data_IF_938728952395
#
_entry.id   IF_938728952395
#
_cell.length_a   1.000
_cell.length_b   1.000
_cell.length_c   1.000
_cell.angle_alpha   90.00
_cell.angle_beta   90.00
_cell.angle_gamma   90.00
#
_symmetry.space_group_name_H-M   'P 1'
#
loop_
_entity.id
_entity.type
_entity.pdbx_description
1 polymer ?
#
# COMPACT_ATOMS: atom_id res chain seq x y z
N UNK A 1 46.38 -4.61 22.55
CA UNK A 1 47.00 -5.21 21.41
C UNK A 1 45.41 -3.88 21.14
N UNK A 2 45.65 -2.86 20.24
CA UNK A 2 44.96 -1.66 19.75
C UNK A 2 43.99 -2.27 18.38
N UNK A 3 42.45 -2.55 18.48
CA UNK A 3 42.26 -2.89 17.47
C UNK A 3 41.76 -1.79 16.63
N UNK A 4 42.28 -2.14 14.68
CA UNK A 4 42.57 -1.34 14.05
C UNK A 4 41.30 -0.55 13.73
N UNK A 5 41.44 0.76 14.11
CA UNK A 5 40.32 1.66 13.92
C UNK A 5 39.39 1.93 12.32
N UNK A 6 38.44 2.47 12.05
CA UNK A 6 37.63 2.42 10.65
C UNK A 6 38.22 3.22 9.91
N UNK A 7 38.96 2.98 8.38
CA UNK A 7 40.03 3.41 7.37
C UNK A 7 38.81 4.02 6.60
N UNK A 8 39.51 4.84 5.94
CA UNK A 8 39.08 5.61 4.84
C UNK A 8 38.51 4.21 3.74
N UNK A 9 37.15 3.72 3.78
CA UNK A 9 37.03 3.07 2.51
C UNK A 9 36.99 1.60 3.18
N UNK A 10 37.23 1.82 4.70
CA UNK A 10 36.89 0.13 5.74
C UNK A 10 35.19 0.59 5.84
N UNK A 11 35.00 -0.99 5.50
CA UNK A 11 33.50 -1.94 5.41
C UNK A 11 32.88 -2.47 4.62
N UNK A 12 31.45 -3.18 4.84
CA UNK A 12 30.88 -3.68 3.25
C UNK A 12 30.72 -2.99 2.45
N UNK A 13 30.98 -3.21 1.44
CA UNK A 13 29.98 -2.33 0.22
C UNK A 13 28.83 -2.11 0.18
N UNK A 14 28.94 -0.71 0.30
CA UNK A 14 26.63 -0.62 -0.14
C UNK A 14 26.56 -1.68 -1.18
N UNK A 15 25.47 -2.18 -1.05
CA UNK A 15 24.39 -2.93 -1.78
C UNK A 15 25.13 -4.24 -2.57
N UNK A 16 26.58 -4.42 -2.27
CA UNK A 16 26.97 -5.22 -2.79
C UNK A 16 26.09 -6.93 -2.53
N UNK A 17 25.84 -7.60 -1.79
CA UNK A 17 25.33 -8.55 -1.38
C UNK A 17 23.77 -8.19 -2.58
N UNK A 18 23.10 -6.92 -2.02
CA UNK A 18 21.95 -6.61 -2.95
C UNK A 18 21.99 -6.98 -4.07
N UNK A 19 22.73 -6.53 -5.03
CA UNK A 19 23.34 -6.81 -6.37
C UNK A 19 23.09 -8.19 -6.58
N UNK A 20 24.30 -8.63 -6.04
CA UNK A 20 23.99 -10.41 -6.12
C UNK A 20 22.65 -10.99 -6.31
N UNK A 21 21.68 -10.57 -4.81
CA UNK A 21 20.51 -11.19 -4.66
C UNK A 21 19.30 -11.21 -5.77
N UNK A 22 19.58 -9.87 -6.10
CA UNK A 22 19.00 -9.13 -7.43
C UNK A 22 18.85 -9.63 -8.72
N UNK A 23 20.50 -9.89 -9.22
CA UNK A 23 20.65 -10.54 -10.03
C UNK A 23 20.15 -12.18 -10.31
N UNK A 24 20.32 -13.01 -9.44
CA UNK A 24 19.34 -14.14 -9.25
C UNK A 24 18.25 -14.31 -9.68
N UNK A 25 17.27 -12.70 -8.44
CA UNK A 25 16.01 -13.02 -8.49
C UNK A 25 15.58 -12.90 -10.08
N UNK A 26 16.31 -11.66 -10.54
CA UNK A 26 16.04 -11.39 -12.36
C UNK A 26 16.59 -12.80 -12.98
N UNK A 27 17.27 -13.43 -12.84
CA UNK A 27 17.62 -14.85 -13.63
C UNK A 27 15.93 -15.90 -13.54
N UNK A 28 15.96 -15.64 -12.02
CA UNK A 28 15.04 -16.66 -11.77
C UNK A 28 13.73 -16.62 -12.32
N UNK A 29 13.11 -15.24 -12.50
CA UNK A 29 12.31 -14.70 -13.30
C UNK A 29 12.24 -14.97 -14.88
N UNK A 30 13.34 -14.42 -15.56
CA UNK A 30 13.37 -14.83 -16.95
C UNK A 30 13.34 -16.41 -17.13
N UNK A 31 13.64 -17.17 -16.03
CA UNK A 31 13.34 -18.71 -16.14
C UNK A 31 12.17 -19.17 -16.05
N UNK A 32 11.28 -18.27 -15.61
CA UNK A 32 10.14 -19.17 -14.75
C UNK A 32 10.34 -20.03 -13.59
N UNK A 33 11.46 -19.89 -13.14
CA UNK A 33 11.53 -20.93 -11.68
C UNK A 33 11.58 -20.11 -10.71
N UNK A 34 10.71 -19.13 -10.08
CA UNK A 34 10.14 -18.24 -9.01
C UNK A 34 10.15 -19.29 -8.15
N UNK A 35 10.04 -18.35 -6.91
CA UNK A 35 9.29 -19.58 -5.74
C UNK A 35 8.23 -19.81 -5.77
N UNK A 36 7.40 -18.93 -6.11
CA UNK A 36 5.99 -19.17 -6.55
C UNK A 36 5.30 -19.67 -7.50
N UNK A 37 6.38 -19.57 -8.67
CA UNK A 37 5.89 -20.75 -9.63
C UNK A 37 5.93 -22.17 -9.36
N UNK A 38 7.16 -22.41 -8.50
CA UNK A 38 7.57 -23.52 -7.90
C UNK A 38 6.22 -24.26 -6.76
N UNK A 39 5.79 -23.03 -6.09
CA UNK A 39 4.93 -23.06 -5.25
C UNK A 39 2.93 -23.83 -5.88
N UNK A 40 3.30 -22.86 -7.12
CA UNK A 40 1.83 -23.10 -7.82
C UNK A 40 2.05 -24.31 -8.31
N UNK A 41 2.98 -25.11 -9.33
CA UNK A 41 3.55 -25.91 -9.80
C UNK A 41 2.83 -27.33 -8.90
N UNK A 42 3.72 -26.97 -7.68
CA UNK A 42 3.60 -28.26 -6.51
C UNK A 42 2.27 -28.14 -6.18
N UNK A 43 1.18 -26.85 -6.19
CA UNK A 43 -0.18 -27.07 -5.70
C UNK A 43 -1.32 -27.72 -7.25
N UNK A 44 -0.72 -27.50 -7.95
CA UNK A 44 -1.88 -28.05 -9.03
C UNK A 44 -1.50 -29.68 -9.30
N UNK A 45 -0.41 -30.04 -9.09
CA UNK A 45 0.31 -31.15 -8.98
C UNK A 45 -0.63 -32.08 -8.12
N UNK A 46 -0.42 -32.03 -6.89
CA UNK A 46 -1.15 -32.01 -5.79
C UNK A 46 -2.55 -32.43 -5.80
N UNK A 47 -3.31 -31.15 -6.39
CA UNK A 47 -4.88 -30.75 -6.67
C UNK A 47 -5.09 -32.13 -7.83
N UNK A 48 -4.34 -32.32 -8.70
CA UNK A 48 -4.05 -33.31 -9.70
C UNK A 48 -4.76 -34.50 -9.38
N UNK A 49 -3.80 -35.30 -8.26
CA UNK A 49 -3.75 -36.27 -7.47
C UNK A 49 -4.56 -36.03 -6.61
N UNK A 50 -5.68 -35.53 -6.26
CA UNK A 50 -6.55 -34.91 -5.09
C UNK A 50 -6.10 -34.82 -4.07
N UNK A 51 -5.10 -35.31 -3.37
CA UNK A 51 -4.20 -34.52 -2.29
C UNK A 51 -4.45 -32.83 -1.44
N UNK A 52 -5.97 -32.72 -1.68
CA UNK A 52 -6.45 -31.45 -1.13
C UNK A 52 -5.64 -30.96 0.00
N UNK A 53 -5.17 -31.72 1.02
CA UNK A 53 -4.69 -31.30 2.30
C UNK A 53 -3.23 -30.86 1.76
N UNK A 54 -2.07 -31.08 1.35
CA UNK A 54 -1.04 -31.35 0.41
C UNK A 54 -1.24 -29.77 -0.27
N UNK A 55 -2.18 -29.71 -1.12
CA UNK A 55 -2.49 -28.51 -1.90
C UNK A 55 -2.65 -27.65 -1.47
N UNK A 56 -3.64 -27.34 -0.30
CA UNK A 56 -4.25 -26.17 0.42
C UNK A 56 -2.81 -25.65 1.68
N UNK A 57 -2.15 -26.54 1.98
CA UNK A 57 -0.88 -26.25 2.67
C UNK A 57 0.11 -25.29 1.75
N UNK A 58 0.13 -25.69 0.52
CA UNK A 58 0.96 -24.31 -0.77
C UNK A 58 0.05 -23.45 -0.74
N UNK A 59 -1.02 -23.86 -1.11
CA UNK A 59 -2.08 -22.47 -1.20
C UNK A 59 -1.80 -21.82 -0.39
N UNK A 60 -1.81 -21.48 0.76
CA UNK A 60 -1.59 -20.70 2.03
C UNK A 60 -0.31 -20.02 2.22
N UNK A 61 0.63 -20.84 1.72
CA UNK A 61 1.82 -20.18 1.51
C UNK A 61 2.06 -19.57 0.48
N UNK A 62 1.58 -19.59 -0.72
CA UNK A 62 1.31 -18.95 -1.70
C UNK A 62 0.26 -17.75 -1.40
N UNK A 63 -0.78 -17.68 -0.97
CA UNK A 63 -1.49 -16.62 -0.22
C UNK A 63 -0.94 -15.17 -0.26
N UNK A 64 0.08 -14.77 0.48
CA UNK A 64 0.57 -13.87 0.55
C UNK A 64 0.97 -12.90 -0.68
N UNK A 65 1.05 -13.74 -1.87
CA UNK A 65 2.02 -13.31 -2.97
C UNK A 65 0.90 -12.66 -4.03
N UNK A 66 -0.91 -13.24 -3.94
CA UNK A 66 -1.27 -13.68 -4.69
C UNK A 66 -2.56 -12.98 -4.13
N UNK A 67 -3.29 -12.70 -2.91
CA UNK A 67 -3.74 -12.01 -2.70
C UNK A 67 -3.52 -10.90 -1.85
N UNK A 68 -3.72 -9.58 -1.94
CA UNK A 68 -3.81 -8.34 -1.33
C UNK A 68 -4.07 -8.66 -0.37
N UNK A 69 -2.96 -8.99 1.17
CA UNK A 69 -3.60 -8.31 2.39
C UNK A 69 -3.99 -7.46 3.15
N UNK A 70 -5.57 -7.49 3.63
CA UNK A 70 -5.91 -5.92 4.01
C UNK A 70 -5.06 -5.65 4.57
N UNK A 71 -4.10 -4.62 5.00
CA UNK A 71 -3.32 -3.79 5.11
C UNK A 71 -4.46 -3.08 6.55
N UNK A 72 -3.72 -3.11 7.94
CA UNK A 72 -4.00 -2.57 8.68
C UNK A 72 -3.94 -0.72 8.38
N UNK A 73 -4.94 -0.07 7.60
CA UNK A 73 -4.21 0.80 7.57
C UNK A 73 -4.64 1.90 9.27
N UNK A 74 -3.98 2.49 9.61
CA UNK A 74 -3.81 3.13 10.64
C UNK A 74 -4.30 4.28 9.97
N UNK A 75 -5.07 4.94 10.12
CA UNK A 75 -5.58 6.38 10.21
C UNK A 75 -5.25 7.21 10.95
N UNK A 76 -3.96 7.91 10.49
CA UNK A 76 -3.21 9.18 11.95
C UNK A 76 -3.49 10.64 10.67
N UNK A 77 -3.14 11.32 11.72
CA UNK A 77 -3.42 12.85 11.26
C UNK A 77 -1.49 13.20 11.08
N UNK A 78 -1.52 14.01 10.54
CA UNK A 78 -0.07 14.38 10.29
C UNK A 78 1.06 13.91 10.90
N UNK A 79 2.07 13.36 11.15
CA UNK A 79 3.17 12.99 11.16
C UNK A 79 2.68 11.89 12.99
N UNK A 80 1.24 11.27 12.51
CA UNK A 80 1.30 10.35 13.54
C UNK A 80 0.43 10.25 14.64
N UNK A 81 -0.11 12.50 14.39
CA UNK A 81 -0.98 12.65 15.32
C UNK A 81 -2.19 12.63 15.18
N UNK A 82 -3.22 12.75 16.16
CA UNK A 82 -4.77 12.65 16.04
C UNK A 82 -5.46 13.52 14.70
N UNK A 83 -6.60 12.45 14.42
CA UNK A 83 -7.00 13.03 13.29
C UNK A 83 -7.42 14.25 13.79
N UNK A 84 -7.13 15.48 12.50
CA UNK A 84 -8.14 16.75 13.14
C UNK A 84 -9.45 16.68 12.58
N UNK A 85 -10.51 16.87 13.46
CA UNK A 85 -11.87 17.31 13.44
C UNK A 85 -12.17 18.46 13.28
N UNK A 86 -12.92 19.05 12.27
CA UNK A 86 -13.68 20.01 12.17
C UNK A 86 -15.42 20.33 12.89
N UNK A 87 -15.57 21.18 13.79
CA UNK A 87 -16.94 20.58 14.49
C UNK A 87 -17.39 21.94 13.62
N UNK A 88 -18.63 21.49 13.00
CA UNK A 88 -19.25 22.29 11.70
C UNK A 88 -20.97 22.62 12.05
N UNK A 89 -21.25 22.51 13.83
CA UNK A 89 -22.45 22.38 13.82
C UNK A 89 -22.36 23.57 13.97
N UNK A 90 -21.82 24.47 14.63
CA UNK A 90 -21.97 25.89 14.98
C UNK A 90 -21.82 26.93 13.44
N UNK A 91 -22.01 26.33 12.75
CA UNK A 91 -22.29 27.07 11.35
C UNK A 91 -23.88 26.70 11.43
N UNK A 92 -24.82 26.32 11.77
CA UNK A 92 -26.24 25.84 11.55
C UNK A 92 -27.41 27.35 11.63
N UNK A 93 -26.82 28.56 11.96
CA UNK A 93 -27.25 29.54 12.54
C UNK A 93 -26.73 30.41 11.16
N UNK A 94 -25.85 30.31 10.10
CA UNK A 94 -25.00 31.60 9.41
C UNK A 94 -26.72 31.67 8.20
N UNK A 95 -26.46 32.55 7.62
CA UNK A 95 -27.33 32.88 6.35
C UNK A 95 -27.24 32.13 5.16
N UNK A 96 -27.89 31.81 4.16
CA UNK A 96 -27.15 30.96 2.84
C UNK A 96 -26.24 32.05 1.92
N UNK A 97 -26.31 33.65 2.36
CA UNK A 97 -25.07 34.03 1.45
C UNK A 97 -23.90 34.15 2.22
N UNK A 98 -23.94 34.18 3.41
CA UNK A 98 -22.80 33.61 4.97
C UNK A 98 -22.54 32.05 4.11
N UNK A 99 -22.88 31.44 3.86
CA UNK A 99 -22.50 29.81 3.76
C UNK A 99 -21.52 30.48 2.35
N UNK A 100 -22.79 30.63 1.20
CA UNK A 100 -22.33 30.88 0.07
C UNK A 100 -20.61 31.49 -0.29
N UNK A 101 -20.25 32.36 0.44
CA UNK A 101 -19.47 33.53 0.84
C UNK A 101 -17.78 32.21 1.54
N UNK A 102 -18.35 31.58 2.41
CA UNK A 102 -17.37 30.53 3.41
C UNK A 102 -17.01 29.45 2.13
N UNK A 103 -17.88 29.26 1.30
CA UNK A 103 -17.48 28.42 0.52
C UNK A 103 -16.85 28.15 -0.84
N UNK A 104 -16.80 29.71 -1.65
CA UNK A 104 -15.47 30.36 -2.53
C UNK A 104 -14.53 30.93 -1.04
N UNK A 105 -14.49 31.26 -0.25
CA UNK A 105 -13.18 31.33 0.85
C UNK A 105 -12.23 29.88 0.62
N UNK A 106 -13.35 28.67 1.05
CA UNK A 106 -12.33 27.41 1.20
C UNK A 106 -11.92 26.69 0.13
N UNK A 107 -12.52 26.99 -1.15
CA UNK A 107 -12.28 26.73 -2.44
C UNK A 107 -10.89 27.06 -2.66
N UNK A 108 -10.61 28.33 -2.42
CA UNK A 108 -9.61 29.26 -2.79
C UNK A 108 -8.35 28.49 -1.54
N UNK A 109 -8.70 28.10 -0.52
CA UNK A 109 -7.28 27.86 0.14
C UNK A 109 -7.16 26.42 0.01
N UNK A 110 -8.26 25.59 -0.79
CA UNK A 110 -7.64 24.02 -1.19
C UNK A 110 -8.70 23.18 0.27
N UNK A 111 -8.97 23.48 0.90
CA UNK A 111 -9.16 22.83 2.21
C UNK A 111 -10.80 22.04 1.20
N UNK A 112 -11.65 22.55 0.09
CA UNK A 112 -12.15 21.44 -0.50
C UNK A 112 -12.48 21.31 -1.75
N UNK A 113 -12.15 20.54 -2.45
CA UNK A 113 -12.53 19.99 -3.80
C UNK A 113 -13.83 20.97 -4.23
N UNK A 114 -13.80 21.51 -5.40
CA UNK A 114 -14.92 22.09 -5.93
C UNK A 114 -15.71 21.28 -6.61
N UNK A 115 -17.13 20.34 -5.65
CA UNK A 115 -17.86 19.51 -6.34
C UNK A 115 -18.61 20.38 -7.36
N UNK A 116 -17.96 20.21 -8.63
CA UNK A 116 -19.34 20.93 -10.11
C UNK A 116 -20.54 19.85 -9.59
N UNK A 117 -21.63 20.74 -8.80
CA UNK A 117 -22.84 19.64 -8.42
C UNK A 117 -23.31 18.92 -10.04
N UNK A 118 -23.34 17.69 -9.95
CA UNK A 118 -23.71 17.09 -10.69
C UNK A 118 -25.20 17.10 -10.78
N UNK A 119 -25.64 17.81 -11.68
CA UNK A 119 -26.89 18.13 -12.01
C UNK A 119 -27.91 17.28 -11.67
N UNK A 120 -29.01 17.44 -10.92
CA UNK A 120 -30.04 16.43 -10.38
C UNK A 120 -30.80 16.54 -11.82
N UNK A 121 -31.13 15.15 -12.14
CA UNK A 121 -31.89 14.99 -13.32
C UNK A 121 -33.15 14.47 -12.68
N UNK A 122 -34.03 15.60 -12.36
CA UNK A 122 -35.50 15.59 -11.85
C UNK A 122 -36.59 15.01 -12.88
N UNK A 123 -36.69 13.92 -13.13
CA UNK A 123 -38.03 13.56 -13.51
C UNK A 123 -37.99 14.10 -15.37
N UNK A 124 -38.60 12.57 -16.28
CA UNK A 124 -39.40 11.68 -16.73
C UNK A 124 -39.32 10.44 -16.81
#
# INVERSE_FOLDING_TARGET
MARGGKRIGAGRPKGATTRRTRAIADKATAEGLTPLEVMLTAMREHAKHMRWDEAASIAKDAAPYMHPRLASMQHTGRNGGPIQTMDVTKLKGMTDEELELLERALVQIGIVDGDQGREGGEEV
#
